data_IF_887609125357
#
_entry.id   IF_887609125357
#
_cell.length_a   1.000
_cell.length_b   1.000
_cell.length_c   1.000
_cell.angle_alpha   90.00
_cell.angle_beta   90.00
_cell.angle_gamma   90.00
#
_symmetry.space_group_name_H-M   'P 1'
#
loop_
_entity.id
_entity.type
_entity.pdbx_description
1 polymer ?
#
# COMPACT_ATOMS: atom_id res chain seq x y z
N UNK A 1 -17.15 -29.31 -24.67
CA UNK A 1 -17.71 -29.15 -23.87
C UNK A 1 -16.77 -27.94 -23.26
N UNK A 2 -17.09 -26.49 -22.59
CA UNK A 2 -16.14 -25.14 -22.33
C UNK A 2 -15.92 -25.49 -20.77
N UNK A 3 -14.79 -26.18 -20.82
CA UNK A 3 -13.96 -25.76 -19.20
C UNK A 3 -14.45 -24.89 -17.99
N UNK A 4 -14.99 -25.00 -17.74
CA UNK A 4 -16.09 -24.32 -16.05
C UNK A 4 -14.58 -23.39 -15.44
N UNK A 5 -14.47 -22.43 -15.92
CA UNK A 5 -12.91 -21.68 -15.19
C UNK A 5 -13.43 -22.05 -13.55
N UNK A 6 -11.97 -22.15 -13.48
CA UNK A 6 -12.10 -22.37 -11.56
C UNK A 6 -12.00 -21.07 -10.95
N UNK A 7 -12.61 -21.01 -9.67
CA UNK A 7 -13.33 -20.11 -8.76
C UNK A 7 -12.17 -19.37 -8.05
N UNK A 8 -11.03 -18.29 -7.74
CA UNK A 8 -9.59 -17.74 -7.20
C UNK A 8 -9.73 -18.72 -5.81
N UNK A 9 -10.66 -19.73 -5.69
CA UNK A 9 -11.16 -20.02 -3.67
C UNK A 9 -10.21 -21.65 -4.47
N UNK A 10 -10.78 -21.79 -5.23
CA UNK A 10 -10.35 -23.39 -6.19
C UNK A 10 -8.84 -23.17 -6.53
N UNK A 11 -8.55 -22.10 -7.13
CA UNK A 11 -7.06 -21.63 -7.44
C UNK A 11 -6.13 -21.64 -6.11
N UNK A 12 -6.66 -21.26 -5.12
CA UNK A 12 -5.79 -21.20 -4.16
C UNK A 12 -5.79 -22.69 -3.65
N UNK A 13 -6.31 -23.61 -3.47
CA UNK A 13 -6.03 -24.62 -2.76
C UNK A 13 -5.71 -25.58 -3.49
N UNK A 14 -5.91 -25.34 -4.91
CA UNK A 14 -4.42 -25.75 -6.22
C UNK A 14 -3.67 -25.41 -5.92
N UNK A 15 -3.10 -24.21 -5.52
CA UNK A 15 -1.38 -23.79 -5.12
C UNK A 15 -1.06 -24.05 -3.70
N UNK A 16 -1.78 -24.44 -2.74
CA UNK A 16 -1.34 -25.32 -1.81
C UNK A 16 -0.79 -26.62 -1.96
N UNK A 17 -1.74 -27.49 -2.50
CA UNK A 17 -1.67 -28.81 -3.50
C UNK A 17 -0.63 -28.78 -4.27
N UNK A 18 -0.16 -28.24 -4.54
CA UNK A 18 1.11 -27.57 -5.55
C UNK A 18 2.63 -27.39 -4.31
N UNK A 19 2.14 -26.68 -3.75
CA UNK A 19 3.21 -26.29 -2.79
C UNK A 19 3.72 -27.59 -1.75
N UNK A 20 2.75 -28.54 -1.10
CA UNK A 20 2.84 -29.54 -0.34
C UNK A 20 2.60 -30.88 -0.81
N UNK A 21 2.00 -31.09 -2.08
CA UNK A 21 2.09 -32.58 -2.55
C UNK A 21 0.58 -32.74 -2.20
N UNK A 22 -0.49 -32.36 -1.29
CA UNK A 22 -1.49 -32.53 -1.27
C UNK A 22 -2.96 -31.43 -0.85
N UNK A 23 -3.77 -32.01 -1.23
CA UNK A 23 -4.92 -30.96 -1.17
C UNK A 23 -5.64 -31.13 0.26
N UNK A 24 -5.69 -29.85 0.66
CA UNK A 24 -6.64 -29.29 2.16
C UNK A 24 -7.69 -30.09 2.16
N UNK A 25 -8.00 -30.73 3.11
CA UNK A 25 -8.92 -31.55 3.20
C UNK A 25 -10.78 -30.24 3.12
N UNK A 26 -11.54 -31.03 3.10
CA UNK A 26 -12.82 -29.91 2.82
C UNK A 26 -13.33 -29.49 4.26
N UNK A 27 -12.91 -29.58 5.58
CA UNK A 27 -13.50 -29.08 6.57
C UNK A 27 -12.20 -27.33 6.51
N UNK A 28 -11.06 -27.47 6.38
CA UNK A 28 -10.08 -26.94 6.20
C UNK A 28 -10.67 -25.29 6.71
N UNK A 29 -10.55 -24.34 7.01
CA UNK A 29 -10.93 -23.11 6.76
C UNK A 29 -10.30 -22.55 5.81
N UNK A 30 -9.58 -22.50 5.13
CA UNK A 30 -9.72 -21.88 3.55
C UNK A 30 -10.28 -22.33 2.71
N UNK A 31 -11.65 -23.15 2.68
CA UNK A 31 -12.59 -23.19 1.82
C UNK A 31 -13.84 -21.85 2.46
N UNK A 32 -13.78 -21.55 3.66
CA UNK A 32 -14.73 -20.25 3.67
C UNK A 32 -13.89 -18.93 3.70
N UNK A 33 -12.59 -18.65 3.92
CA UNK A 33 -11.53 -17.72 3.77
C UNK A 33 -12.67 -16.46 2.74
N UNK A 34 -12.42 -15.41 3.25
CA UNK A 34 -12.34 -13.70 2.42
C UNK A 34 -11.32 -13.61 1.79
N UNK A 35 -11.23 -13.79 0.22
CA UNK A 35 -10.50 -13.35 -0.53
C UNK A 35 -10.01 -12.08 -0.88
N UNK A 36 -10.92 -11.07 -0.15
CA UNK A 36 -10.57 -9.95 -0.60
C UNK A 36 -10.06 -9.33 0.35
N UNK A 37 -9.49 -9.86 1.48
CA UNK A 37 -8.27 -9.85 2.38
C UNK A 37 -7.12 -10.62 2.60
N UNK A 38 -5.79 -9.76 1.91
CA UNK A 38 -4.81 -10.71 1.60
C UNK A 38 -3.61 -10.78 2.94
N UNK A 39 -3.97 -10.32 4.07
CA UNK A 39 -3.52 -10.30 4.95
C UNK A 39 -4.63 -11.82 5.78
N UNK A 40 -5.95 -11.79 5.78
CA UNK A 40 -6.58 -13.05 5.99
C UNK A 40 -6.34 -14.36 5.42
N UNK A 41 -5.69 -13.99 3.86
CA UNK A 41 -4.88 -15.12 3.15
C UNK A 41 -3.74 -15.74 3.68
N UNK A 42 -3.14 -14.61 3.93
CA UNK A 42 -1.53 -15.20 4.48
C UNK A 42 -1.31 -15.60 5.28
N UNK A 43 -2.64 -15.38 6.83
CA UNK A 43 -2.16 -16.10 8.22
C UNK A 43 -3.02 -17.41 8.13
N UNK A 44 -4.33 -17.41 7.21
CA UNK A 44 -4.39 -18.76 7.22
C UNK A 44 -3.69 -19.65 6.70
N UNK A 45 -2.68 -19.31 5.12
CA UNK A 45 -2.10 -20.37 5.06
C UNK A 45 -0.83 -20.81 5.79
N UNK A 46 -0.54 -19.56 6.30
CA UNK A 46 0.90 -19.84 7.32
C UNK A 46 0.45 -20.92 8.64
N UNK A 47 -0.85 -20.82 8.95
CA UNK A 47 -1.18 -21.36 10.17
C UNK A 47 -1.32 -22.70 9.54
N UNK A 48 -2.23 -23.13 8.30
CA UNK A 48 -2.54 -23.94 7.92
C UNK A 48 -1.13 -25.03 7.67
N UNK A 49 0.16 -24.40 7.07
CA UNK A 49 1.15 -24.55 7.15
C UNK A 49 2.28 -24.55 8.25
N UNK A 50 1.84 -24.61 9.27
CA UNK A 50 2.30 -24.86 10.19
C UNK A 50 3.18 -23.90 10.64
N UNK A 51 3.57 -22.95 10.15
CA UNK A 51 4.32 -21.23 10.29
C UNK A 51 6.16 -21.57 10.11
N UNK A 52 5.99 -23.05 10.06
CA UNK A 52 7.65 -23.12 9.06
C UNK A 52 7.98 -23.03 7.63
N UNK A 53 7.03 -22.65 6.83
CA UNK A 53 7.06 -21.97 5.41
C UNK A 53 6.57 -20.52 4.83
N UNK A 54 7.53 -19.99 4.12
CA UNK A 54 7.09 -18.38 4.28
C UNK A 54 5.61 -18.16 2.99
N UNK A 55 5.02 -17.34 3.05
CA UNK A 55 3.87 -17.04 2.11
C UNK A 55 3.93 -16.04 2.26
N UNK A 56 3.63 -15.42 1.04
CA UNK A 56 3.64 -14.24 0.46
C UNK A 56 2.25 -14.35 -0.30
N UNK A 57 1.57 -12.80 -0.19
CA UNK A 57 0.49 -13.00 -0.66
C UNK A 57 0.19 -11.15 -1.01
N UNK A 58 0.54 -10.91 -2.55
CA UNK A 58 0.54 -9.52 -3.00
C UNK A 58 0.34 -9.40 -4.55
N UNK A 59 0.48 -8.16 -5.25
CA UNK A 59 -0.54 -7.81 -6.15
C UNK A 59 -1.66 -7.22 -6.00
N UNK A 60 -2.06 -6.61 -7.34
CA UNK A 60 -3.48 -5.99 -6.85
C UNK A 60 -4.93 -6.86 -6.85
N UNK A 61 -6.26 -6.81 -6.17
CA UNK A 61 -7.24 -7.65 -5.92
C UNK A 61 -7.19 -8.55 -7.29
N UNK A 62 -7.27 -7.91 -8.69
CA UNK A 62 -7.40 -8.87 -9.78
C UNK A 62 -6.25 -9.04 -10.16
N UNK A 63 -5.32 -9.19 -9.75
CA UNK A 63 -4.00 -10.00 -10.14
C UNK A 63 -3.04 -10.32 -8.94
N UNK A 64 -4.05 -10.62 -8.12
CA UNK A 64 -3.82 -11.25 -6.89
C UNK A 64 -2.67 -12.84 -6.79
N UNK A 65 -1.50 -12.45 -6.53
CA UNK A 65 -0.03 -13.15 -6.25
C UNK A 65 -0.47 -13.95 -4.76
N UNK A 66 -0.15 -15.36 -5.10
CA UNK A 66 0.09 -16.08 -3.56
C UNK A 66 1.80 -16.59 -4.43
N UNK A 67 2.29 -16.39 -3.22
CA UNK A 67 4.04 -17.59 -2.90
C UNK A 67 3.78 -18.10 -1.98
N UNK A 68 3.96 -19.36 -2.27
CA UNK A 68 4.29 -20.59 -1.02
C UNK A 68 5.65 -20.90 -1.26
N UNK A 69 6.65 -21.09 -0.08
CA UNK A 69 7.79 -21.88 0.10
C UNK A 69 7.39 -23.52 0.25
N UNK A 70 8.32 -24.11 -0.71
CA UNK A 70 7.86 -25.47 -0.51
C UNK A 70 9.17 -25.98 0.01
N UNK A 71 9.15 -27.54 0.58
CA UNK A 71 9.91 -27.98 1.53
C UNK A 71 11.11 -28.28 1.41
N UNK A 72 11.66 -28.20 -0.01
CA UNK A 72 12.83 -28.32 -0.89
C UNK A 72 13.81 -27.04 -1.00
N UNK A 73 12.80 -25.56 -0.82
CA UNK A 73 13.88 -24.12 -0.45
C UNK A 73 12.70 -23.53 -2.29
N UNK A 74 12.51 -24.45 -3.57
CA UNK A 74 11.52 -23.88 -3.94
C UNK A 74 10.15 -23.14 -3.98
N UNK A 75 9.98 -22.50 -4.92
CA UNK A 75 8.60 -21.45 -4.66
C UNK A 75 7.30 -22.25 -5.59
N UNK A 76 6.13 -22.57 -4.79
CA UNK A 76 4.76 -22.41 -5.71
C UNK A 76 4.52 -20.97 -5.72
N UNK A 77 4.05 -20.68 -7.16
CA UNK A 77 3.46 -19.32 -7.80
C UNK A 77 2.48 -19.41 -7.90
N UNK A 78 1.18 -18.77 -7.70
CA UNK A 78 -0.07 -18.60 -8.32
C UNK A 78 -0.83 -17.22 -8.52
N UNK A 79 -1.55 -17.02 -9.60
CA UNK A 79 -2.05 -15.77 -10.29
C UNK A 79 -3.42 -16.33 -9.59
N UNK A 80 -4.05 -15.51 -8.79
CA UNK A 80 -5.28 -16.11 -8.16
C UNK A 80 -6.71 -15.57 -9.44
N UNK A 81 -6.54 -14.57 -10.13
CA UNK A 81 -7.08 -14.07 -11.11
C UNK A 81 -7.53 -15.43 -12.54
N UNK A 82 -6.19 -16.51 -12.23
CA UNK A 82 -6.67 -17.34 -13.16
C UNK A 82 -5.74 -17.21 -14.51
N UNK A 83 -5.39 -16.17 -14.55
CA UNK A 83 -4.22 -15.22 -15.90
C UNK A 83 -3.03 -16.25 -15.79
N UNK A 84 -2.46 -16.28 -17.17
CA UNK A 84 -1.12 -16.32 -17.27
C UNK A 84 -0.23 -15.37 -16.65
N UNK A 85 1.37 -16.13 -15.77
CA UNK A 85 2.05 -15.53 -15.23
C UNK A 85 2.85 -14.06 -16.58
N UNK A 86 2.87 -14.55 -17.62
CA UNK A 86 3.61 -14.09 -19.06
C UNK A 86 2.49 -12.24 -19.33
N UNK A 87 1.55 -12.84 -18.62
CA UNK A 87 0.41 -11.19 -18.90
C UNK A 87 0.75 -10.43 -17.93
N UNK A 88 1.23 -10.51 -16.25
CA UNK A 88 1.49 -9.51 -15.74
C UNK A 88 2.33 -8.62 -15.84
N UNK A 89 2.32 -7.33 -15.64
CA UNK A 89 2.92 -6.29 -15.44
C UNK A 89 4.16 -6.52 -14.38
N UNK A 90 5.31 -7.55 -14.58
CA UNK A 90 6.01 -7.31 -13.44
C UNK A 90 7.03 -6.02 -13.52
N UNK A 91 7.32 -5.91 -12.27
CA UNK A 91 8.23 -4.75 -11.53
C UNK A 91 9.58 -5.12 -12.04
N UNK A 92 9.84 -4.00 -12.49
CA UNK A 92 11.37 -3.77 -12.82
C UNK A 92 12.49 -4.50 -12.17
N UNK A 93 12.47 -4.68 -10.63
CA UNK A 93 13.21 -5.31 -9.21
C UNK A 93 12.96 -6.38 -9.79
N UNK A 94 12.27 -7.09 -9.98
CA UNK A 94 11.24 -8.86 -10.32
C UNK A 94 12.75 -9.31 -11.11
N UNK A 95 13.13 -8.78 -11.98
CA UNK A 95 14.23 -9.05 -12.97
C UNK A 95 15.40 -9.91 -12.20
N UNK A 96 15.55 -11.47 -12.55
CA UNK A 96 16.89 -11.80 -11.73
C UNK A 96 16.68 -12.01 -10.36
N UNK A 97 15.55 -11.53 -9.72
CA UNK A 97 15.40 -12.40 -8.62
C UNK A 97 14.12 -12.64 -8.36
N UNK A 98 12.51 -12.92 -9.15
CA UNK A 98 11.81 -13.80 -9.25
C UNK A 98 11.96 -14.62 -10.72
N UNK A 99 11.85 -15.49 -10.56
CA UNK A 99 11.84 -16.41 -12.28
C UNK A 99 10.58 -17.55 -11.57
N UNK A 100 10.08 -17.45 -12.72
CA UNK A 100 8.55 -18.30 -13.09
C UNK A 100 9.12 -19.35 -13.85
N UNK A 101 9.05 -20.79 -13.36
CA UNK A 101 9.76 -21.82 -14.46
C UNK A 101 8.52 -21.87 -15.65
N UNK A 102 6.87 -21.97 -15.35
CA UNK A 102 6.06 -21.93 -16.35
C UNK A 102 5.48 -20.69 -16.69
N UNK A 103 6.28 -19.56 -17.48
CA UNK A 103 5.10 -18.46 -17.49
C UNK A 103 3.83 -18.10 -17.74
N UNK A 104 3.76 -19.18 -18.79
CA UNK A 104 2.37 -19.60 -19.60
C UNK A 104 0.98 -19.85 -18.29
N UNK A 105 1.28 -20.89 -17.61
CA UNK A 105 0.34 -20.74 -16.44
C UNK A 105 0.07 -19.88 -15.94
N UNK A 106 -1.14 -19.94 -14.84
CA UNK A 106 -1.51 -19.04 -13.55
C UNK A 106 -1.06 -20.07 -12.22
N UNK A 107 -0.46 -21.09 -12.69
CA UNK A 107 0.08 -22.04 -11.67
C UNK A 107 1.49 -22.61 -11.74
N UNK A 108 2.35 -22.31 -11.17
CA UNK A 108 3.75 -22.82 -11.77
C UNK A 108 4.85 -23.39 -10.41
N UNK A 109 6.05 -23.41 -10.23
CA UNK A 109 7.23 -23.78 -9.40
C UNK A 109 7.90 -22.25 -9.82
N UNK A 110 8.42 -21.19 -8.70
CA UNK A 110 9.27 -20.36 -8.81
C UNK A 110 10.79 -20.35 -8.03
N UNK A 111 11.74 -19.85 -8.92
CA UNK A 111 12.71 -19.35 -7.83
C UNK A 111 12.66 -18.00 -7.34
N UNK A 112 13.17 -17.39 -6.17
CA UNK A 112 13.00 -16.49 -5.50
C UNK A 112 14.23 -16.26 -4.93
N UNK A 113 15.40 -15.22 -5.31
CA UNK A 113 16.45 -15.03 -4.52
C UNK A 113 16.07 -14.42 -3.15
N UNK A 114 17.01 -14.38 -2.40
CA UNK A 114 17.43 -13.49 -1.05
C UNK A 114 16.72 -12.22 -0.83
N UNK A 115 17.06 -11.58 -2.27
CA UNK A 115 16.96 -10.22 -2.77
C UNK A 115 15.71 -10.27 -2.67
N UNK A 116 14.59 -11.03 -3.55
CA UNK A 116 13.89 -11.33 -3.72
C UNK A 116 12.44 -11.32 -2.73
N UNK A 117 12.95 -12.42 -1.86
CA UNK A 117 12.34 -12.51 -0.91
C UNK A 117 12.28 -11.13 0.15
N UNK A 118 13.25 -10.63 0.66
CA UNK A 118 13.38 -9.46 1.03
C UNK A 118 12.22 -8.44 0.51
N UNK A 119 12.57 -8.29 -0.97
CA UNK A 119 11.88 -7.31 -1.30
C UNK A 119 10.23 -7.25 -1.44
N UNK A 120 9.61 -9.12 -1.11
CA UNK A 120 8.44 -9.30 -1.35
C UNK A 120 7.67 -9.26 0.54
N UNK A 121 8.38 -9.38 1.45
CA UNK A 121 8.31 -9.05 2.59
C UNK A 121 8.40 -7.81 3.69
N UNK A 122 9.17 -7.12 2.38
CA UNK A 122 9.40 -5.67 3.03
C UNK A 122 9.50 -4.57 1.61
N UNK A 123 8.72 -3.37 2.40
CA UNK A 123 8.68 -3.29 4.12
C UNK A 123 7.32 -3.47 4.14
N UNK A 124 6.72 -3.39 5.52
CA UNK A 124 5.67 -3.56 6.00
C UNK A 124 5.13 -2.25 5.64
N UNK A 125 4.39 -1.41 5.18
CA UNK A 125 3.64 -0.66 4.77
C UNK A 125 2.36 -0.23 6.25
N UNK A 126 2.10 0.67 7.02
CA UNK A 126 1.21 0.66 7.50
C UNK A 126 0.26 1.93 6.51
N UNK A 127 -1.13 1.75 6.43
CA UNK A 127 -1.99 3.21 5.53
C UNK A 127 -2.91 3.35 7.27
N UNK A 128 -3.00 4.53 7.56
CA UNK A 128 -3.83 4.81 8.42
C UNK A 128 -4.91 6.07 8.03
N UNK A 129 -6.34 5.87 8.38
CA UNK A 129 -6.96 7.05 8.22
C UNK A 129 -7.42 7.92 9.41
N UNK A 130 -6.53 8.54 9.74
CA UNK A 130 -7.62 9.96 10.84
C UNK A 130 -8.66 10.53 10.48
N UNK A 131 -9.41 10.41 11.78
CA UNK A 131 -10.67 10.58 11.64
C UNK A 131 -11.56 10.71 12.98
N UNK A 132 -12.57 11.51 13.57
CA UNK A 132 -13.29 11.82 14.70
C UNK A 132 -15.02 11.30 14.14
N UNK A 133 -14.96 9.92 14.57
CA UNK A 133 -16.22 9.45 14.67
C UNK A 133 -16.98 10.29 14.88
N UNK A 134 -16.56 10.98 16.30
CA UNK A 134 -17.80 11.91 16.65
C UNK A 134 -18.53 13.04 15.71
N UNK A 135 -17.68 13.45 14.75
CA UNK A 135 -18.38 14.88 13.94
C UNK A 135 -18.53 13.86 12.51
N UNK A 136 -18.32 13.02 12.14
CA UNK A 136 -19.09 12.18 11.20
C UNK A 136 -19.48 10.51 11.30
N UNK A 137 -20.85 10.47 11.59
CA UNK A 137 -20.79 9.27 12.33
C UNK A 137 -20.96 8.11 11.45
N UNK A 138 -21.47 8.30 10.13
CA UNK A 138 -21.78 7.42 8.77
C UNK A 138 -20.32 6.83 8.15
N UNK A 139 -20.01 5.57 8.90
CA UNK A 139 -18.35 5.05 8.25
C UNK A 139 -18.48 5.27 6.56
N UNK A 140 -17.47 5.72 6.33
CA UNK A 140 -17.74 5.70 4.54
C UNK A 140 -16.52 4.50 4.42
N UNK A 141 -16.86 3.42 3.06
CA UNK A 141 -15.48 2.96 2.78
C UNK A 141 -14.44 3.68 2.31
N UNK A 142 -13.16 3.09 2.94
CA UNK A 142 -12.15 4.57 3.25
C UNK A 142 -11.33 4.74 1.70
N UNK A 143 -12.06 4.93 0.63
CA UNK A 143 -11.48 4.71 -0.94
C UNK A 143 -9.92 5.16 -0.89
N UNK A 144 -9.93 6.83 -0.27
CA UNK A 144 -8.00 7.17 -0.08
C UNK A 144 -7.51 5.74 0.02
N UNK A 145 -7.71 5.56 1.54
CA UNK A 145 -6.11 4.09 1.80
C UNK A 145 -6.13 2.92 0.75
N UNK A 146 -7.41 2.83 0.79
CA UNK A 146 -8.06 1.24 -0.34
C UNK A 146 -6.91 1.67 -1.89
N UNK A 147 -7.20 2.70 -2.27
CA UNK A 147 -6.45 3.10 -3.75
C UNK A 147 -5.08 3.28 -3.45
N UNK A 148 -4.19 3.63 -2.42
CA UNK A 148 -2.87 3.66 -2.06
C UNK A 148 -2.45 2.04 -1.72
N UNK A 149 -3.38 1.41 -1.25
CA UNK A 149 -3.34 0.09 -1.12
C UNK A 149 -2.93 -0.98 -2.08
N UNK A 150 -3.69 -0.74 -2.95
CA UNK A 150 -3.60 -1.32 -4.69
C UNK A 150 -2.68 -0.63 -4.95
N UNK A 151 -2.24 0.47 -5.13
CA UNK A 151 -0.57 0.84 -6.10
C UNK A 151 0.65 0.15 -5.07
N UNK A 152 0.77 0.17 -3.91
CA UNK A 152 1.60 -0.54 -3.23
C UNK A 152 1.34 -1.94 -3.56
N UNK A 153 0.42 -2.31 -3.64
CA UNK A 153 0.51 -3.97 -3.77
C UNK A 153 0.19 -4.79 -5.36
N UNK A 154 0.50 -3.70 -6.65
CA UNK A 154 1.00 -3.62 -7.68
C UNK A 154 2.21 -3.74 -7.78
N UNK A 155 2.94 -3.01 -6.75
CA UNK A 155 4.57 -2.84 -7.10
C UNK A 155 5.33 -4.22 -6.62
N UNK A 156 4.55 -5.15 -6.32
CA UNK A 156 4.87 -6.50 -5.60
C UNK A 156 6.24 -6.36 -4.11
N UNK A 157 6.55 -4.44 -4.20
CA UNK A 157 7.18 -4.47 -2.77
C UNK A 157 6.55 -4.38 -1.37
N UNK A 158 6.96 -5.42 -0.55
CA UNK A 158 6.83 -5.42 1.24
C UNK A 158 4.84 -5.98 1.32
N UNK A 159 4.22 -5.68 2.29
CA UNK A 159 3.00 -5.94 2.71
C UNK A 159 2.59 -4.56 2.99
N UNK A 160 0.92 -4.69 2.82
CA UNK A 160 0.07 -3.25 3.23
C UNK A 160 -0.82 -4.17 3.98
N UNK A 161 -0.90 -3.06 5.16
CA UNK A 161 -2.15 -3.41 6.36
C UNK A 161 -2.70 -1.83 6.35
N UNK A 162 -4.16 -2.01 6.41
CA UNK A 162 -5.19 -0.95 6.64
C UNK A 162 -5.43 -0.53 7.65
N UNK A 163 -6.01 0.56 8.29
CA UNK A 163 -6.28 0.87 9.68
C UNK A 163 -6.93 2.53 9.28
N UNK A 164 -8.28 2.13 9.40
CA UNK A 164 -9.44 3.33 9.69
C UNK A 164 -10.36 3.74 10.82
N UNK A 165 -10.28 5.04 11.12
CA UNK A 165 -10.78 5.31 12.44
C UNK A 165 -12.05 5.26 12.41
N UNK A 166 -13.14 5.38 11.08
CA UNK A 166 -14.21 5.58 11.01
C UNK A 166 -14.46 3.88 11.53
N UNK A 167 -13.90 2.84 11.17
CA UNK A 167 -14.46 1.31 11.13
C UNK A 167 -13.53 0.97 12.84
N UNK A 168 -13.66 2.18 13.97
CA UNK A 168 -13.52 1.91 15.10
C UNK A 168 -11.95 1.77 15.56
N UNK A 169 -10.57 1.93 14.94
CA UNK A 169 -9.44 1.79 15.01
C UNK A 169 -9.79 3.08 15.88
N UNK A 170 -8.67 3.31 16.69
CA UNK A 170 -8.65 4.21 17.61
C UNK A 170 -7.48 4.90 17.31
N UNK A 171 -6.93 5.94 17.73
CA UNK A 171 -5.89 7.18 17.59
C UNK A 171 -4.40 5.99 18.53
N UNK A 172 -5.04 5.04 19.79
CA UNK A 172 -3.82 4.35 20.47
C UNK A 172 -3.59 2.75 19.98
N UNK A 173 -4.74 2.50 19.00
CA UNK A 173 -4.18 1.10 18.14
C UNK A 173 -3.47 1.62 17.23
N UNK A 174 -3.83 2.42 16.51
CA UNK A 174 -2.38 3.30 15.48
C UNK A 174 -1.36 3.38 15.68
N UNK A 175 -1.21 3.88 17.50
CA UNK A 175 0.38 4.39 17.77
C UNK A 175 0.65 3.18 18.29
N UNK A 176 0.37 2.20 19.30
CA UNK A 176 0.45 0.84 19.43
C UNK A 176 0.93 0.20 18.45
N UNK A 177 0.63 -0.15 17.06
CA UNK A 177 0.79 -0.72 15.73
C UNK A 177 1.85 -0.35 15.47
N UNK A 178 2.58 0.96 14.96
CA UNK A 178 3.71 1.54 15.03
C UNK A 178 4.48 1.31 16.23
N UNK A 179 4.68 1.33 17.14
CA UNK A 179 5.51 1.36 18.37
C UNK A 179 5.90 -0.20 18.80
N UNK A 180 5.07 -0.72 18.38
CA UNK A 180 5.44 -2.85 18.41
C UNK A 180 6.82 -2.82 17.40
N UNK A 181 7.23 -1.89 17.15
CA UNK A 181 8.21 -1.67 15.70
C UNK A 181 8.33 -2.69 14.45
N UNK A 182 6.66 -2.94 14.31
CA UNK A 182 6.37 -3.94 13.25
C UNK A 182 6.09 -3.01 11.99
N UNK A 183 6.49 -2.00 11.93
CA UNK A 183 6.12 -0.77 10.69
C UNK A 183 7.45 -0.44 10.43
N UNK A 184 7.85 -0.30 8.97
CA UNK A 184 8.79 -0.10 8.53
C UNK A 184 8.76 1.29 7.53
N UNK A 185 7.37 1.58 6.96
CA UNK A 185 6.90 2.48 6.23
C UNK A 185 5.37 3.15 6.71
N UNK A 186 5.05 4.08 7.26
CA UNK A 186 3.94 4.39 7.85
C UNK A 186 3.19 5.64 6.66
N UNK A 187 2.04 5.14 6.44
CA UNK A 187 1.53 6.66 5.39
C UNK A 187 -0.24 6.96 6.01
N UNK A 188 0.00 8.30 6.63
CA UNK A 188 -1.41 8.45 7.26
C UNK A 188 -2.36 9.23 6.15
N UNK A 189 -3.52 9.17 6.15
CA UNK A 189 -4.54 9.82 4.98
C UNK A 189 -4.99 10.72 6.49
N UNK A 190 -5.34 12.09 5.94
CA UNK A 190 -5.71 13.21 6.74
C UNK A 190 -6.59 14.08 6.28
N UNK A 191 -7.93 14.33 6.07
CA UNK A 191 -8.27 15.55 5.71
C UNK A 191 -8.97 16.57 6.56
N UNK A 192 -10.00 17.21 6.54
CA UNK A 192 -10.22 18.42 7.46
C UNK A 192 -10.74 18.18 8.65
N UNK A 193 -10.34 19.22 9.46
CA UNK A 193 -10.87 18.54 10.81
C UNK A 193 -10.06 17.82 11.63
N UNK A 194 -8.87 17.38 11.36
CA UNK A 194 -8.01 15.82 12.10
C UNK A 194 -6.50 16.27 12.15
N UNK A 195 -6.39 17.78 12.59
CA UNK A 195 -5.16 18.62 12.90
C UNK A 195 -4.72 18.16 14.11
N UNK A 196 -5.43 18.10 14.92
CA UNK A 196 -4.92 17.39 16.46
C UNK A 196 -4.78 16.27 16.00
N UNK A 197 -5.87 15.09 15.45
CA UNK A 197 -4.90 13.54 15.57
C UNK A 197 -3.76 13.71 14.64
N UNK A 198 -3.48 14.02 13.93
CA UNK A 198 -2.23 14.83 12.75
C UNK A 198 -1.14 15.11 14.21
N UNK A 199 -1.41 15.87 14.22
CA UNK A 199 0.26 16.69 15.43
C UNK A 199 0.38 15.35 16.29
N UNK A 200 -0.41 15.00 17.55
CA UNK A 200 -0.44 14.42 18.10
C UNK A 200 0.17 12.71 17.74
N UNK A 201 -0.79 12.18 16.65
CA UNK A 201 0.05 10.84 15.54
C UNK A 201 1.43 11.37 15.70
N UNK A 202 2.11 12.54 14.90
CA UNK A 202 3.29 13.05 14.50
C UNK A 202 4.14 13.00 15.36
N UNK A 203 4.25 13.61 16.83
CA UNK A 203 4.95 13.70 17.66
C UNK A 203 5.56 12.37 18.15
N UNK A 204 4.21 11.48 18.64
CA UNK A 204 4.65 10.46 19.23
C UNK A 204 5.18 9.66 18.37
N UNK A 205 5.37 9.75 16.87
CA UNK A 205 6.28 8.44 15.93
C UNK A 205 7.70 9.26 15.98
N UNK A 206 7.74 10.67 15.93
CA UNK A 206 9.01 11.49 15.81
C UNK A 206 10.11 11.37 17.44
N UNK A 207 8.85 11.10 18.29
CA UNK A 207 9.29 11.24 19.33
C UNK A 207 10.54 9.33 19.60
N UNK A 208 10.26 8.30 18.68
CA UNK A 208 10.49 7.01 18.84
C UNK A 208 12.43 7.17 18.49
N UNK A 209 12.95 6.37 19.15
CA UNK A 209 14.51 5.89 18.69
C UNK A 209 14.69 5.46 17.38
N UNK A 210 14.09 4.76 16.75
CA UNK A 210 14.03 4.25 15.31
C UNK A 210 12.49 4.53 14.94
N UNK A 211 12.04 5.77 14.18
CA UNK A 211 10.85 6.01 13.50
C UNK A 211 10.98 5.27 11.79
N UNK A 212 9.23 4.73 11.69
CA UNK A 212 9.36 4.31 10.41
C UNK A 212 9.30 5.56 9.48
N UNK A 213 9.87 5.35 8.30
CA UNK A 213 9.70 6.24 7.06
C UNK A 213 7.78 6.87 6.82
N UNK A 214 8.06 8.00 7.33
CA UNK A 214 6.45 8.56 7.07
C UNK A 214 5.88 9.07 6.18
N UNK A 215 5.07 9.41 5.63
CA UNK A 215 4.47 9.51 4.37
C UNK A 215 2.95 10.21 4.74
N UNK A 216 2.60 11.40 4.55
CA UNK A 216 1.40 12.06 4.95
C UNK A 216 0.67 12.09 3.92
N UNK A 217 -0.81 12.29 3.44
CA UNK A 217 -1.73 12.75 2.49
C UNK A 217 -2.62 12.93 3.02
N UNK A 218 -3.68 13.70 1.81
CA UNK A 218 -5.24 14.70 1.77
C UNK A 218 -4.64 15.69 2.21
N UNK A 219 -6.05 16.40 2.32
CA UNK A 219 -6.12 18.23 1.91
C UNK A 219 -5.50 18.87 3.01
N UNK A 220 -5.63 18.72 3.88
CA UNK A 220 -5.03 19.05 5.11
C UNK A 220 -3.82 19.03 5.80
N UNK A 221 -2.87 17.94 5.44
CA UNK A 221 -1.60 17.96 4.93
C UNK A 221 -0.79 18.97 3.85
N UNK A 222 -1.24 18.98 2.55
CA UNK A 222 -0.85 19.85 1.49
C UNK A 222 -1.07 21.05 1.87
N UNK A 223 -2.18 21.47 2.81
CA UNK A 223 -2.74 22.55 2.58
C UNK A 223 -1.44 23.29 4.09
N UNK A 224 -1.20 22.60 4.75
CA UNK A 224 -0.23 23.03 6.22
C UNK A 224 1.15 22.51 5.92
N UNK A 225 1.62 21.96 4.66
CA UNK A 225 2.90 21.61 4.26
C UNK A 225 4.28 22.35 4.82
N UNK A 226 4.30 23.84 4.57
CA UNK A 226 4.89 24.31 5.22
C UNK A 226 5.28 23.98 6.57
N UNK A 227 4.20 24.09 7.15
CA UNK A 227 4.08 23.88 9.13
C UNK A 227 4.53 22.42 9.65
N UNK A 228 4.05 21.25 9.14
CA UNK A 228 4.36 19.89 8.95
C UNK A 228 5.90 19.96 9.07
N UNK A 229 6.46 20.06 7.56
CA UNK A 229 7.65 20.26 7.35
C UNK A 229 9.14 20.62 8.03
N UNK A 230 8.30 21.75 8.89
CA UNK A 230 9.18 22.71 9.49
C UNK A 230 9.57 21.82 10.92
N UNK A 231 8.44 21.02 11.84
CA UNK A 231 8.04 20.47 12.85
C UNK A 231 8.52 18.82 12.62
N UNK A 232 8.19 18.54 11.58
CA UNK A 232 8.22 16.99 11.29
C UNK A 232 9.63 16.74 10.20
N UNK A 233 11.08 16.91 9.72
CA UNK A 233 12.23 16.90 9.22
C UNK A 233 11.95 15.74 8.00
N UNK A 234 11.83 14.85 8.39
CA UNK A 234 11.91 13.15 7.96
C UNK A 234 10.72 13.41 7.18
N UNK A 235 9.31 13.89 7.47
CA UNK A 235 8.26 13.78 6.52
C UNK A 235 8.20 13.83 5.23
N UNK A 236 7.86 13.05 4.68
CA UNK A 236 7.25 12.91 3.23
C UNK A 236 5.75 13.66 3.12
N UNK A 237 5.79 14.67 2.23
CA UNK A 237 4.15 14.79 1.82
C UNK A 237 3.73 14.58 0.62
N UNK A 238 2.45 14.02 0.70
CA UNK A 238 1.94 13.71 -0.86
C UNK A 238 1.09 15.01 -1.28
N UNK A 239 1.12 15.46 -2.49
CA UNK A 239 0.67 16.21 -3.01
C UNK A 239 -0.49 16.65 -3.64
N UNK A 240 -0.75 15.88 -4.31
CA UNK A 240 -1.58 14.73 -5.33
C UNK A 240 -1.96 14.01 -5.14
N UNK A 241 -2.13 12.93 -6.21
CA UNK A 241 -3.06 11.59 -6.51
C UNK A 241 -1.67 10.50 -5.66
N UNK A 242 -2.15 9.92 -4.77
CA UNK A 242 -1.01 9.27 -4.04
C UNK A 242 -0.18 8.31 -4.22
N UNK A 243 -1.13 7.81 -5.41
CA UNK A 243 -0.48 6.29 -5.69
C UNK A 243 0.74 6.24 -6.40
N UNK A 244 1.32 7.03 -7.38
CA UNK A 244 2.26 7.12 -7.92
C UNK A 244 3.22 7.50 -6.30
N UNK A 245 3.13 8.13 -5.36
CA UNK A 245 3.89 8.94 -4.19
C UNK A 245 4.42 7.27 -3.70
N UNK A 246 3.38 6.54 -3.36
CA UNK A 246 3.54 5.62 -2.30
C UNK A 246 4.11 4.14 -3.10
N UNK A 247 3.92 4.05 -4.21
CA UNK A 247 4.88 3.42 -5.03
C UNK A 247 6.27 3.59 -5.22
N UNK A 248 6.28 4.81 -5.01
CA UNK A 248 8.21 5.29 -5.16
C UNK A 248 8.26 5.82 -3.81
N UNK A 249 7.99 5.79 -2.69
CA UNK A 249 8.54 5.73 -1.43
C UNK A 249 8.67 3.96 -1.43
N UNK A 250 7.53 3.14 -1.63
CA UNK A 250 8.34 1.58 -1.37
C UNK A 250 9.65 1.22 -2.22
N UNK A 251 10.00 1.64 -3.45
CA UNK A 251 10.87 2.05 -4.03
C UNK A 251 12.25 2.64 -3.33
N UNK A 252 12.19 3.99 -2.96
CA UNK A 252 12.82 4.32 -1.95
C UNK A 252 13.45 3.73 -0.72
N UNK A 253 12.39 3.39 0.06
CA UNK A 253 13.07 2.51 0.66
C UNK A 253 13.84 1.70 0.78
N UNK A 254 13.66 0.89 -0.49
CA UNK A 254 14.74 0.13 -0.59
C UNK A 254 16.10 0.25 -1.32
N UNK A 255 16.10 1.80 -1.74
CA UNK A 255 17.60 2.25 -2.40
C UNK A 255 17.44 2.54 -3.55
N UNK A 256 16.06 1.64 -4.39
CA UNK A 256 15.70 2.13 -5.82
C UNK A 256 15.68 3.81 -6.31
N UNK A 257 15.22 4.45 -5.11
CA UNK A 257 14.78 6.09 -5.46
C UNK A 257 14.96 6.75 -4.28
N UNK A 258 16.44 7.88 -5.00
CA UNK A 258 16.23 9.21 -3.74
C UNK A 258 15.04 9.63 -3.50
N UNK A 259 14.86 10.35 -2.47
CA UNK A 259 13.87 11.34 -2.50
C UNK A 259 13.44 12.63 -2.92
N UNK A 260 14.27 12.44 -3.84
CA UNK A 260 13.77 13.85 -4.46
C UNK A 260 13.54 13.12 -6.27
N UNK A 261 13.27 11.97 -6.46
CA UNK A 261 12.66 11.31 -7.42
C UNK A 261 11.23 10.57 -7.09
N UNK A 262 10.96 10.89 -5.90
CA UNK A 262 9.31 10.47 -5.40
C UNK A 262 8.69 11.49 -6.10
N UNK A 263 7.68 11.08 -6.93
CA UNK A 263 6.64 11.60 -7.98
C UNK A 263 5.67 12.32 -7.02
N UNK A 264 5.68 13.49 -6.61
CA UNK A 264 4.15 13.99 -6.48
C UNK A 264 4.95 14.78 -4.27
N UNK A 265 6.04 14.76 -4.50
CA UNK A 265 6.45 14.73 -3.32
C UNK A 265 6.89 16.30 -2.48
N UNK A 266 6.69 16.65 -1.42
CA UNK A 266 6.99 17.68 -0.38
C UNK A 266 7.95 16.99 0.28
N UNK A 267 8.85 17.63 0.50
CA UNK A 267 10.05 17.03 1.47
C UNK A 267 10.86 18.00 1.92
N UNK A 268 11.89 18.34 3.49
CA UNK A 268 12.91 19.04 3.68
C UNK A 268 14.08 18.36 2.69
N UNK A 269 15.18 19.17 2.23
CA UNK A 269 16.19 18.35 2.14
C UNK A 269 17.42 19.65 1.08
N UNK A 270 18.77 19.15 0.98
CA UNK A 270 19.61 19.98 0.20
C UNK A 270 19.27 19.53 -0.78
N UNK A 271 20.09 19.90 -1.78
CA UNK A 271 20.35 19.93 -3.72
C UNK A 271 21.77 19.04 -3.89
N UNK A 272 21.76 18.30 -4.36
CA UNK A 272 22.88 17.32 -4.60
C UNK A 272 23.99 18.59 -5.08
N UNK A 273 25.27 19.02 -4.26
CA UNK A 273 25.82 19.56 -4.75
C UNK A 273 25.88 20.98 -4.25
N UNK A 274 26.59 22.03 -3.32
CA UNK A 274 26.61 23.57 -2.92
C UNK A 274 26.47 24.35 -4.26
N UNK A 275 25.97 23.74 -5.67
CA UNK A 275 26.56 24.40 -6.89
C UNK A 275 24.97 24.13 -7.57
N UNK A 276 24.36 23.51 -7.53
CA UNK A 276 23.40 23.28 -8.56
C UNK A 276 22.07 24.28 -8.46
N UNK A 277 22.34 25.16 -9.34
CA UNK A 277 20.72 26.13 -9.63
C UNK A 277 19.85 24.86 -10.24
N UNK A 278 18.94 24.52 -8.81
CA UNK A 278 17.58 23.72 -9.53
C UNK A 278 16.29 25.03 -9.75
N UNK A 279 15.97 24.94 -10.89
CA UNK A 279 15.20 26.12 -11.14
C UNK A 279 13.68 25.19 -10.73
N UNK A 280 13.04 25.34 -9.56
CA UNK A 280 12.07 25.16 -8.61
C UNK A 280 11.68 25.72 -7.80
N UNK A 281 10.53 26.01 -7.24
CA UNK A 281 10.09 27.09 -6.22
C UNK A 281 10.26 26.38 -4.63
N UNK A 282 11.64 26.18 -4.26
CA UNK A 282 11.77 26.31 -3.34
C UNK A 282 11.74 27.10 -2.34
N UNK A 283 10.85 26.66 -1.11
CA UNK A 283 10.60 28.37 0.18
C UNK A 283 11.52 27.88 0.91
N UNK A 284 12.76 28.48 1.61
CA UNK A 284 13.39 28.51 2.71
C UNK A 284 12.87 29.10 3.82
N UNK A 285 12.75 27.90 4.74
CA UNK A 285 12.71 28.13 6.15
C UNK A 285 13.95 28.39 6.78
N UNK A 286 13.54 28.44 8.01
CA UNK A 286 14.51 28.81 9.15
C UNK A 286 15.69 27.81 9.49
N UNK A 287 15.90 26.40 8.96
CA UNK A 287 16.75 25.35 8.79
C UNK A 287 16.48 24.42 7.83
N UNK A 288 16.25 25.18 6.82
CA UNK A 288 16.48 24.26 5.41
C UNK A 288 15.65 25.04 4.25
N UNK A 289 15.68 23.79 2.99
CA UNK A 289 14.61 24.29 2.04
C UNK A 289 13.66 23.37 1.52
N UNK A 290 12.12 23.91 1.62
CA UNK A 290 10.80 22.95 1.40
C UNK A 290 11.25 22.54 0.11
N UNK A 291 11.46 21.10 -0.45
CA UNK A 291 11.82 20.99 -2.18
C UNK A 291 10.19 19.67 -2.28
N UNK A 292 9.89 20.01 -3.60
CA UNK A 292 8.43 19.62 -4.16
C UNK A 292 9.24 18.78 -5.52
N UNK A 293 8.62 17.54 -5.60
CA UNK A 293 8.79 16.80 -7.07
C UNK A 293 7.78 17.25 -7.60
N UNK A 294 7.72 17.14 -8.98
CA UNK A 294 6.13 16.91 -9.96
C UNK A 294 5.30 16.25 -9.47
N UNK A 295 3.75 16.77 -9.89
CA UNK A 295 2.90 16.06 -9.56
C UNK A 295 2.11 15.00 -11.13
N UNK A 296 2.27 13.72 -10.53
CA UNK A 296 1.88 13.29 -11.79
C UNK A 296 0.28 13.07 -12.33
N UNK A 297 -0.49 13.44 -12.97
CA UNK A 297 -2.24 12.66 -12.69
C UNK A 297 -1.90 11.46 -12.97
N UNK A 298 -2.78 10.35 -12.20
CA UNK A 298 -3.39 9.42 -12.03
C UNK A 298 -4.04 9.43 -13.31
N UNK A 299 -3.21 8.70 -14.21
CA UNK A 299 -3.48 8.16 -15.43
C UNK A 299 -3.35 6.63 -15.58
N UNK A 300 -3.33 5.68 -15.06
CA UNK A 300 -3.48 4.29 -15.03
C UNK A 300 -4.63 4.26 -15.34
N UNK A 301 -5.22 3.48 -16.38
CA UNK A 301 -6.73 2.92 -16.85
C UNK A 301 -7.02 1.80 -16.09
N UNK A 302 -5.62 1.23 -15.49
CA UNK A 302 -5.48 0.20 -14.57
C UNK A 302 -5.80 -0.10 -13.26
N UNK A 303 -6.02 1.73 -12.51
CA UNK A 303 -6.79 1.75 -11.23
C UNK A 303 -7.90 1.75 -10.79
N UNK A 304 -8.87 1.22 -11.41
CA UNK A 304 -10.53 0.80 -11.55
C UNK A 304 -10.78 0.68 -10.50
N UNK A 305 -10.25 -0.22 -9.97
CA UNK A 305 -10.46 -0.89 -8.21
C UNK A 305 -10.24 -0.81 -7.00
N UNK A 306 -10.23 -0.49 -6.20
CA UNK A 306 -9.77 -0.22 -4.90
C UNK A 306 -9.50 -1.44 -4.25
N UNK A 307 -8.80 -1.62 -3.46
CA UNK A 307 -7.87 -2.62 -2.40
C UNK A 307 -9.59 -2.58 -1.29
N UNK A 308 -10.05 -3.89 -1.33
CA UNK A 308 -11.80 -4.49 -0.68
C UNK A 308 -11.35 -4.91 1.13
N UNK A 309 -10.21 -4.83 1.25
CA UNK A 309 -10.06 -5.11 2.86
C UNK A 309 -10.93 -4.80 3.53
N UNK A 310 -11.38 -3.32 3.36
CA UNK A 310 -12.37 -2.76 4.71
C UNK A 310 -13.47 -2.79 4.22
N UNK A 311 -14.15 -3.05 2.88
CA UNK A 311 -15.57 -3.18 2.68
C UNK A 311 -16.39 -4.03 3.50
N UNK A 312 -15.98 -5.28 3.59
CA UNK A 312 -16.91 -6.13 4.79
C UNK A 312 -16.86 -5.49 6.01
N UNK A 313 -16.23 -4.54 6.54
CA UNK A 313 -16.39 -4.33 8.03
C UNK A 313 -16.77 -2.68 7.42
N UNK A 314 -16.90 -2.16 6.90
CA UNK A 314 -17.84 -0.83 6.43
C UNK A 314 -19.19 -1.46 6.06
N UNK A 315 -19.46 -2.19 5.56
CA UNK A 315 -21.01 -2.17 5.30
C UNK A 315 -21.89 -3.11 6.90
N UNK A 316 -20.48 -3.97 7.35
CA UNK A 316 -21.06 -4.59 9.17
C UNK A 316 -21.68 -3.52 9.69
N UNK A 317 -21.02 -1.98 9.49
CA UNK A 317 -20.92 -1.12 10.65
C UNK A 317 -22.07 -0.10 9.71
N UNK A 318 -22.84 -0.55 9.11
CA UNK A 318 -23.78 0.45 8.04
C UNK A 318 -23.22 1.39 7.62
N UNK A 319 -21.96 1.02 6.83
CA UNK A 319 -21.47 1.96 6.45
C UNK A 319 -21.78 2.07 4.88
N UNK A 320 -21.60 3.01 3.98
CA UNK A 320 -21.27 3.22 2.58
C UNK A 320 -20.67 2.67 1.85
N UNK A 321 -20.16 1.91 0.80
CA UNK A 321 -19.30 1.25 -0.28
C UNK A 321 -19.41 3.10 -0.86
N UNK A 322 -17.85 3.12 -1.44
CA UNK A 322 -17.67 4.12 -2.43
C UNK A 322 -16.73 3.80 -3.56
N UNK A 323 -17.15 4.54 -4.38
CA UNK A 323 -16.60 4.47 -5.61
C UNK A 323 -15.93 5.54 -6.57
N UNK A 324 -15.16 6.24 -6.68
CA UNK A 324 -14.48 7.29 -7.66
C UNK A 324 -14.20 6.94 -9.10
N UNK A 325 -15.36 7.18 -10.16
CA UNK A 325 -15.29 6.86 -11.11
C UNK A 325 -14.62 7.80 -12.25
N UNK A 326 -14.39 9.10 -11.71
CA UNK A 326 -13.30 10.25 -12.15
C UNK A 326 -12.63 10.76 -11.33
N UNK A 327 -11.59 11.43 -11.17
CA UNK A 327 -11.14 12.34 -10.51
C UNK A 327 -10.70 13.58 -11.38
N UNK A 328 -10.34 14.85 -10.47
CA UNK A 328 -10.60 16.50 -11.08
C UNK A 328 -11.87 16.74 -11.23
N UNK A 329 -11.40 17.99 -11.32
CA UNK A 329 -12.55 19.00 -11.41
C UNK A 329 -12.32 20.39 -12.38
N UNK A 330 -13.66 20.37 -13.49
CA UNK A 330 -13.18 21.80 -14.42
C UNK A 330 -13.59 22.67 -13.85
N UNK A 331 -14.79 22.85 -12.88
CA UNK A 331 -15.35 23.74 -12.50
C UNK A 331 -14.29 24.88 -11.60
N UNK A 332 -14.51 26.28 -11.91
CA UNK A 332 -13.44 26.80 -10.70
C UNK A 332 -14.68 27.93 -9.99
N UNK A 333 -14.57 27.16 -8.88
CA UNK A 333 -15.15 27.49 -7.52
C UNK A 333 -14.11 28.64 -7.08
N UNK A 334 -14.28 29.88 -6.62
CA UNK A 334 -13.24 30.46 -5.94
C UNK A 334 -12.88 30.35 -4.23
N UNK A 335 -14.46 29.50 -3.91
CA UNK A 335 -14.01 28.66 -2.54
C UNK A 335 -13.22 27.48 -2.02
N UNK A 336 -12.73 26.75 -3.26
CA UNK A 336 -12.79 25.34 -3.42
C UNK A 336 -10.62 24.91 -3.81
N UNK A 337 -10.22 24.73 -2.98
CA UNK A 337 -8.98 24.68 -2.62
C UNK A 337 -8.33 23.21 -4.15
N UNK A 338 -8.12 24.26 -4.48
CA UNK A 338 -7.74 23.25 -5.82
C UNK A 338 -6.27 22.34 -6.33
N UNK A 339 -5.57 22.77 -5.71
CA UNK A 339 -4.19 22.92 -6.25
C UNK A 339 -3.55 20.67 -5.52
N UNK A 340 -4.66 20.54 -4.76
CA UNK A 340 -4.33 19.17 -4.37
C UNK A 340 -5.01 18.06 -5.33
N UNK A 341 -6.15 18.44 -5.96
CA UNK A 341 -7.33 17.66 -6.38
C UNK A 341 -7.52 17.25 -8.00
N UNK A 342 -6.47 17.60 -8.28
CA UNK A 342 -6.22 17.24 -10.37
C UNK A 342 -6.82 18.75 -11.05
N UNK A 343 -6.62 18.91 -12.09
CA UNK A 343 -7.25 19.32 -13.12
C UNK A 343 -7.54 18.56 -14.12
#
# INVERSE_FOLDING_TARGET
MTEVPLSARERLLFAVAHATGDAPALNSPLWSLALARPQDIRDALTDYLGGTRTVVVTGALDRRLVLIEQADGDWTAADLSGQPHHTRAWPAWTAGHLRIADPTGWLSSAAITDEGQRRLLRPRLLLASLYHPENFPLPRFPLAISDLARAARASLLGSVELMDMQLGVTLDDILGRVIAGAVDVFGVSATFGQHDLMTTLLDAVHELDTPPLIVAGGSLTVRNERILLERYPNLIIGRGAGEPTIADVLAHWHGDLEVDQIRGAGYRGAARGRDTMVIGRAVTIADGRVRRTATVANRLTTDMWPELDLLDTTLRRNGVAQLEASRGCTNFCSFCPRGHKGQ
#
